data_IF_641763142504
#
_entry.id   IF_641763142504
#
_cell.length_a   1.000
_cell.length_b   1.000
_cell.length_c   1.000
_cell.angle_alpha   90.00
_cell.angle_beta   90.00
_cell.angle_gamma   90.00
#
_symmetry.space_group_name_H-M   'P 1'
#
loop_
_entity.id
_entity.type
_entity.pdbx_description
1 polymer ?
#
# COMPACT_ATOMS: atom_id res chain seq x y z
N UNK A 1 13.13 12.61 9.30
CA UNK A 1 14.01 11.70 8.80
C UNK A 1 13.85 10.75 7.58
N UNK A 2 13.83 11.06 6.73
CA UNK A 2 14.27 10.24 5.62
C UNK A 2 13.53 8.60 6.02
N UNK A 3 12.21 8.46 4.96
CA UNK A 3 11.66 6.89 5.39
C UNK A 3 11.12 6.78 4.10
N UNK A 4 12.00 6.34 2.99
CA UNK A 4 11.58 5.51 1.84
C UNK A 4 10.81 4.13 2.58
N UNK A 5 10.28 3.65 1.05
CA UNK A 5 9.74 2.21 1.72
C UNK A 5 10.70 1.21 1.72
N UNK A 6 11.04 0.14 2.46
CA UNK A 6 12.05 -0.76 2.48
C UNK A 6 13.05 -0.41 3.49
N UNK A 7 13.50 1.22 3.78
CA UNK A 7 13.81 1.94 4.61
C UNK A 7 13.81 2.40 5.85
N UNK A 8 12.70 1.81 6.55
CA UNK A 8 12.05 2.75 7.27
C UNK A 8 13.12 2.29 8.66
N UNK A 9 14.33 2.12 9.14
CA UNK A 9 14.53 1.50 9.95
C UNK A 9 14.89 3.26 10.83
N UNK A 10 15.48 4.14 10.53
CA UNK A 10 15.89 5.09 11.14
C UNK A 10 14.64 5.77 12.06
N UNK A 11 13.71 5.78 11.16
CA UNK A 11 12.54 6.25 11.22
C UNK A 11 12.10 5.53 12.59
N UNK A 12 11.83 4.48 12.75
CA UNK A 12 11.84 3.44 13.64
C UNK A 12 12.57 3.51 14.80
N UNK A 13 13.73 3.82 14.81
CA UNK A 13 14.15 3.74 16.05
C UNK A 13 14.08 5.02 16.73
N UNK A 14 13.87 6.40 16.13
CA UNK A 14 13.39 7.40 16.64
C UNK A 14 11.80 7.29 17.15
N UNK A 15 10.85 6.45 16.33
CA UNK A 15 9.52 6.16 17.18
C UNK A 15 10.08 5.60 18.17
N UNK A 16 10.60 4.78 18.29
CA UNK A 16 11.09 3.49 19.59
C UNK A 16 11.51 4.82 21.07
N UNK A 17 12.46 5.75 20.51
CA UNK A 17 12.66 6.81 21.33
C UNK A 17 11.38 7.65 21.79
N UNK A 18 10.90 8.24 21.04
CA UNK A 18 9.64 8.87 21.17
C UNK A 18 8.37 8.34 21.86
N UNK A 19 8.19 6.79 21.62
CA UNK A 19 7.45 6.36 22.39
C UNK A 19 7.54 5.70 23.93
N UNK A 20 9.47 5.65 24.37
CA UNK A 20 10.15 5.75 25.46
C UNK A 20 9.85 7.33 26.52
N UNK A 21 9.88 8.20 25.60
CA UNK A 21 9.36 9.66 26.29
C UNK A 21 7.78 10.14 26.67
N UNK A 22 7.08 9.76 25.44
CA UNK A 22 5.59 9.85 26.57
C UNK A 22 5.39 8.52 26.85
N UNK A 23 6.37 8.14 27.19
CA UNK A 23 5.84 7.12 28.55
C UNK A 23 5.39 5.90 28.54
N UNK A 24 5.24 4.90 27.28
CA UNK A 24 5.26 3.80 27.21
C UNK A 24 5.73 2.92 27.76
N UNK A 25 5.17 1.64 28.65
CA UNK A 25 5.66 0.72 29.41
C UNK A 25 6.41 -0.24 28.64
N UNK A 26 6.50 -0.64 27.63
CA UNK A 26 6.53 -2.11 27.14
C UNK A 26 7.06 -1.61 25.72
N UNK A 27 7.90 -1.40 24.87
CA UNK A 27 8.28 -0.94 23.27
C UNK A 27 9.10 -2.08 22.56
N UNK A 28 8.96 -2.82 21.89
CA UNK A 28 9.34 -3.02 21.30
C UNK A 28 9.51 -3.22 19.23
N UNK A 29 10.56 -3.47 18.87
CA UNK A 29 10.52 -3.93 17.13
C UNK A 29 9.84 -5.03 16.82
N UNK A 30 9.08 -5.50 15.91
CA UNK A 30 8.58 -6.65 15.77
C UNK A 30 9.63 -6.88 14.35
N UNK A 31 9.76 -8.17 13.84
CA UNK A 31 10.13 -8.64 12.88
C UNK A 31 10.14 -7.51 11.45
N UNK A 32 9.37 -7.51 11.50
CA UNK A 32 8.87 -6.71 10.15
C UNK A 32 9.13 -5.38 10.34
N UNK A 33 9.48 -4.65 11.53
CA UNK A 33 10.30 -3.44 11.53
C UNK A 33 9.08 -2.71 12.23
N UNK A 34 7.61 -2.59 12.39
CA UNK A 34 6.57 -2.18 13.56
C UNK A 34 7.29 -1.46 14.64
N UNK A 35 7.20 -0.82 15.29
CA UNK A 35 7.42 -0.23 16.74
C UNK A 35 6.27 -0.63 17.57
N UNK A 36 5.99 -1.28 18.69
CA UNK A 36 4.99 -1.59 19.12
C UNK A 36 5.18 -0.63 20.68
N UNK A 37 4.13 -0.16 20.85
CA UNK A 37 4.13 0.45 22.07
C UNK A 37 2.84 0.02 23.07
N UNK A 38 3.09 -0.29 24.23
CA UNK A 38 1.74 -1.70 24.66
C UNK A 38 1.22 -0.12 25.74
N UNK A 39 0.00 -0.15 25.99
CA UNK A 39 -0.44 0.30 27.24
C UNK A 39 -1.29 -0.78 27.47
N UNK A 40 -1.40 -1.15 28.83
CA UNK A 40 -2.18 -2.37 28.95
C UNK A 40 -3.36 -1.72 29.96
N UNK A 41 -4.58 -2.38 29.69
CA UNK A 41 -6.32 -2.10 30.13
C UNK A 41 -6.28 -3.24 31.00
N UNK A 42 -7.40 -3.31 31.31
CA UNK A 42 -8.15 -4.33 32.44
C UNK A 42 -8.68 -5.67 31.80
N UNK A 43 -8.35 -5.85 30.50
CA UNK A 43 -8.39 -7.28 29.72
C UNK A 43 -7.33 -7.15 28.52
N UNK A 44 -7.20 -8.31 27.94
CA UNK A 44 -6.16 -8.49 26.98
C UNK A 44 -6.87 -7.72 25.79
N UNK A 45 -8.06 -8.09 25.34
CA UNK A 45 -8.79 -7.59 24.30
C UNK A 45 -8.06 -6.46 23.70
N UNK A 46 -7.36 -5.70 22.70
CA UNK A 46 -6.53 -5.08 21.66
C UNK A 46 -6.54 -4.27 21.10
N UNK A 47 -7.19 -2.95 21.50
CA UNK A 47 -7.31 -1.96 20.28
C UNK A 47 -6.01 -1.17 19.43
N UNK A 48 -5.73 -1.45 18.59
CA UNK A 48 -4.52 -0.83 17.87
C UNK A 48 -4.75 0.12 17.65
N UNK A 49 -3.47 1.46 17.91
CA UNK A 49 -3.71 2.59 16.86
C UNK A 49 -2.50 2.84 16.11
N UNK A 50 -2.67 3.04 15.30
CA UNK A 50 -1.55 3.29 13.90
C UNK A 50 -1.43 4.63 13.03
N UNK A 51 0.22 4.57 12.83
CA UNK A 51 0.33 5.48 11.98
C UNK A 51 1.23 4.93 11.17
N UNK A 52 2.13 5.17 9.74
CA UNK A 52 2.79 4.56 9.25
C UNK A 52 4.43 5.57 9.39
N UNK A 53 5.36 4.82 8.88
CA UNK A 53 6.65 5.39 9.08
C UNK A 53 7.34 5.38 7.34
N UNK A 54 7.18 4.76 6.48
CA UNK A 54 7.17 4.97 5.49
C UNK A 54 6.78 6.15 4.71
N UNK A 55 7.01 6.48 3.16
CA UNK A 55 6.91 7.92 2.22
C UNK A 55 6.86 7.43 1.01
N UNK A 56 6.08 7.44 0.06
CA UNK A 56 6.20 7.51 -0.85
C UNK A 56 7.40 8.35 -1.53
N UNK A 57 8.49 9.04 -0.69
CA UNK A 57 9.68 9.61 -1.57
C UNK A 57 10.72 8.99 -1.65
N UNK A 58 11.55 9.25 -2.16
CA UNK A 58 12.86 7.86 -3.17
C UNK A 58 13.49 8.50 -2.23
N UNK A 59 14.83 7.42 -2.33
CA UNK A 59 15.83 7.92 -1.24
C UNK A 59 16.76 9.01 -1.49
N UNK A 60 17.40 9.95 -0.86
CA UNK A 60 17.63 11.25 -1.44
C UNK A 60 16.93 12.22 -1.50
N UNK A 61 15.69 12.15 -1.44
CA UNK A 61 14.83 13.54 -1.45
C UNK A 61 15.19 14.48 -0.21
N UNK A 62 15.48 15.80 -0.50
CA UNK A 62 14.97 16.37 0.33
C UNK A 62 13.71 16.51 1.59
N UNK A 63 14.11 16.14 2.79
CA UNK A 63 13.14 16.18 3.43
C UNK A 63 12.63 17.17 4.78
N UNK A 64 13.61 18.12 3.96
CA UNK A 64 13.47 19.48 4.96
C UNK A 64 12.22 20.35 5.53
N UNK A 65 11.52 20.26 6.62
CA UNK A 65 10.46 20.85 6.99
C UNK A 65 10.83 22.85 7.28
N UNK A 66 9.61 23.35 6.54
CA UNK A 66 9.80 24.46 6.78
C UNK A 66 8.83 25.15 7.53
N UNK A 67 8.92 25.59 7.93
CA UNK A 67 7.76 26.48 8.96
C UNK A 67 7.50 28.12 8.57
N UNK A 68 5.91 28.52 8.83
CA UNK A 68 5.42 29.53 7.98
C UNK A 68 4.32 29.99 9.57
N UNK A 69 5.07 30.66 10.24
CA UNK A 69 3.62 30.90 11.33
C UNK A 69 3.02 29.90 11.94
N UNK A 70 1.85 28.96 11.61
CA UNK A 70 1.25 27.68 12.10
C UNK A 70 1.63 26.72 11.06
N UNK A 71 2.02 27.07 9.72
CA UNK A 71 1.72 26.17 8.54
C UNK A 71 2.75 25.54 8.44
N UNK A 72 3.39 24.26 8.82
CA UNK A 72 4.33 23.52 8.56
C UNK A 72 4.25 22.84 6.79
N UNK A 73 5.59 22.46 6.00
CA UNK A 73 5.38 22.33 4.59
C UNK A 73 7.04 21.40 4.73
N UNK A 74 6.58 20.63 3.76
CA UNK A 74 7.69 19.25 3.21
C UNK A 74 7.29 18.35 3.14
N UNK A 75 8.23 16.95 2.65
CA UNK A 75 7.69 15.67 1.99
C UNK A 75 7.37 14.77 3.10
N UNK A 76 6.55 14.25 3.02
CA UNK A 76 5.97 13.04 4.31
C UNK A 76 5.44 14.69 5.76
N UNK A 77 5.44 15.37 5.64
CA UNK A 77 4.67 16.49 6.91
C UNK A 77 3.37 15.51 7.09
N UNK A 78 2.58 15.71 6.20
CA UNK A 78 1.30 15.33 6.47
C UNK A 78 1.02 13.40 6.37
N UNK A 79 1.70 13.01 5.44
CA UNK A 79 1.45 11.61 5.09
C UNK A 79 2.82 11.15 5.26
N UNK A 80 3.55 10.22 6.79
CA UNK A 80 2.25 10.54 7.95
C UNK A 80 3.31 10.95 9.55
N UNK A 81 3.80 12.03 8.76
CA UNK A 81 4.26 12.20 10.02
C UNK A 81 3.31 13.05 10.65
N UNK A 82 2.58 13.75 10.67
CA UNK A 82 1.10 13.95 11.18
C UNK A 82 0.34 13.03 12.27
N UNK A 83 0.09 11.99 11.32
CA UNK A 83 -0.61 10.58 11.62
C UNK A 83 0.46 10.09 13.09
N UNK A 84 1.99 9.93 12.92
CA UNK A 84 3.07 9.56 13.93
C UNK A 84 2.77 10.78 14.88
N UNK A 85 2.34 12.00 14.83
CA UNK A 85 2.70 13.17 16.05
C UNK A 85 0.85 12.95 16.54
N UNK A 86 0.11 12.49 16.03
CA UNK A 86 -1.14 12.51 16.66
C UNK A 86 -0.67 11.36 17.75
N UNK A 87 -0.52 10.27 17.11
CA UNK A 87 -0.24 8.88 17.77
C UNK A 87 0.55 9.34 19.27
N UNK A 88 1.78 10.27 19.39
CA UNK A 88 2.58 10.37 20.36
C UNK A 88 1.68 11.24 21.34
N UNK A 89 1.14 11.82 20.38
CA UNK A 89 0.25 13.49 21.42
C UNK A 89 -1.05 11.89 22.25
N UNK A 90 -1.29 11.62 21.41
CA UNK A 90 -2.31 10.31 22.43
C UNK A 90 -2.07 9.92 23.09
N UNK A 91 -0.62 9.19 23.50
CA UNK A 91 -0.38 8.23 24.33
C UNK A 91 0.25 9.15 25.18
N UNK A 92 0.85 10.45 25.48
CA UNK A 92 1.03 11.73 26.32
C UNK A 92 -0.54 11.54 26.83
N UNK A 93 -1.04 11.98 26.23
CA UNK A 93 -2.34 12.78 26.76
C UNK A 93 -3.12 12.25 27.83
N UNK A 94 -2.82 10.50 27.32
CA UNK A 94 -3.56 9.37 28.06
C UNK A 94 -2.75 9.41 29.21
N UNK A 95 -1.35 8.61 29.35
CA UNK A 95 -0.60 9.15 30.09
C UNK A 95 -0.86 10.24 31.47
N UNK A 96 -0.71 11.57 30.76
CA UNK A 96 -1.41 12.85 32.21
C UNK A 96 -2.33 12.90 32.38
N UNK A 97 -3.71 12.31 31.85
CA UNK A 97 -5.14 12.10 32.19
C UNK A 97 -4.86 10.82 33.19
N UNK A 98 -3.99 10.47 33.42
CA UNK A 98 -4.11 8.68 33.92
C UNK A 98 -5.88 8.33 33.92
N UNK A 99 -5.63 8.39 32.15
CA UNK A 99 -7.05 7.43 32.16
C UNK A 99 -6.87 6.02 32.05
N UNK A 100 -7.78 5.06 32.80
CA UNK A 100 -7.28 3.39 32.53
C UNK A 100 -8.65 2.82 31.63
N UNK A 101 -8.07 1.93 30.42
CA UNK A 101 -9.01 1.26 29.92
C UNK A 101 -9.67 0.26 29.81
N UNK A 102 -10.54 0.29 29.49
CA UNK A 102 -10.75 -1.19 29.59
C UNK A 102 -9.95 -2.45 28.51
N UNK A 103 -9.92 -2.32 27.26
CA UNK A 103 -9.04 -2.91 26.30
C UNK A 103 -7.62 -2.44 26.60
N UNK A 104 -6.49 -3.27 26.50
CA UNK A 104 -5.41 -2.98 26.25
C UNK A 104 -5.30 -2.01 24.93
N UNK A 105 -4.34 -0.86 25.03
CA UNK A 105 -4.41 -0.35 24.01
C UNK A 105 -3.02 -0.69 23.03
N UNK A 106 -2.14 -0.29 21.82
CA UNK A 106 -1.09 -0.56 21.26
C UNK A 106 -1.03 0.56 20.45
N UNK A 107 -0.21 1.57 20.58
CA UNK A 107 0.60 2.00 19.85
C UNK A 107 1.20 1.42 18.47
N UNK A 108 1.21 1.43 17.51
CA UNK A 108 2.09 0.92 16.56
C UNK A 108 2.52 1.79 15.09
N UNK A 109 3.68 2.22 15.17
CA UNK A 109 4.20 2.92 14.38
C UNK A 109 4.75 1.90 12.71
N UNK A 110 3.76 2.00 12.27
CA UNK A 110 3.91 0.45 11.33
C UNK A 110 4.38 0.84 9.93
N UNK A 111 5.42 -0.27 9.11
CA UNK A 111 6.23 0.05 8.18
C UNK A 111 5.56 -0.65 6.86
N UNK A 112 5.79 0.07 5.70
CA UNK A 112 5.55 -1.03 4.23
C UNK A 112 3.98 -0.07 3.90
N UNK A 113 3.46 0.67 4.13
CA UNK A 113 2.44 1.28 3.81
C UNK A 113 2.23 1.09 2.49
N UNK A 114 2.73 2.22 1.90
CA UNK A 114 3.36 2.97 0.71
C UNK A 114 3.53 1.78 -0.49
N UNK A 115 2.65 1.83 -1.84
CA UNK A 115 3.18 1.35 -2.87
C UNK A 115 3.57 -0.10 -2.78
N UNK A 116 4.52 -0.67 -2.76
CA UNK A 116 5.15 -1.85 -2.93
C UNK A 116 5.51 -2.02 -1.68
N UNK A 117 5.52 -1.58 -0.85
CA UNK A 117 5.50 -2.21 0.89
C UNK A 117 4.20 -3.22 1.19
N UNK A 118 2.91 -2.78 0.41
CA UNK A 118 2.34 -3.76 0.27
C UNK A 118 1.46 -3.79 1.98
N UNK A 119 1.52 -3.27 2.77
CA UNK A 119 1.10 -3.13 4.19
C UNK A 119 1.67 -4.42 4.73
N UNK A 120 3.19 -4.79 4.42
CA UNK A 120 3.41 -5.99 4.84
C UNK A 120 3.39 -6.19 6.37
N UNK A 121 3.99 -4.89 7.23
CA UNK A 121 4.04 -4.47 8.65
C UNK A 121 2.45 -5.14 9.14
N UNK A 122 1.48 -4.17 8.83
CA UNK A 122 -0.05 -4.23 9.68
C UNK A 122 -0.41 -5.50 8.80
N UNK A 123 -0.01 -6.35 7.88
CA UNK A 123 -0.04 -8.06 7.57
C UNK A 123 0.09 -8.55 8.69
N UNK A 124 1.84 -8.33 8.95
CA UNK A 124 2.53 -9.39 10.27
C UNK A 124 1.33 -9.20 11.19
N UNK A 125 0.73 -8.07 12.04
CA UNK A 125 0.31 -7.81 12.93
C UNK A 125 -0.90 -8.75 13.46
N UNK A 126 -1.58 -8.90 12.24
CA UNK A 126 -2.72 -9.58 12.34
C UNK A 126 -2.72 -11.25 11.79
N UNK A 127 -1.87 -11.39 10.89
CA UNK A 127 -1.18 -13.13 10.37
C UNK A 127 0.18 -13.59 11.17
N UNK A 128 0.31 -13.01 12.08
CA UNK A 128 1.85 -13.88 12.14
C UNK A 128 2.20 -13.31 13.69
N UNK A 129 1.90 -12.29 14.11
CA UNK A 129 2.24 -11.71 15.86
C UNK A 129 1.44 -12.63 16.52
N UNK A 130 2.08 -12.71 17.92
CA UNK A 130 2.27 -13.73 18.53
C UNK A 130 0.28 -13.39 19.66
N UNK A 131 -0.04 -11.81 19.36
CA UNK A 131 -1.25 -11.18 19.96
C UNK A 131 -2.23 -11.25 19.07
N UNK A 132 -2.17 -11.33 17.89
CA UNK A 132 -3.08 -11.70 16.88
C UNK A 132 -4.41 -12.32 17.12
N UNK A 133 -4.14 -13.19 17.85
CA UNK A 133 -6.00 -13.50 18.29
C UNK A 133 -6.63 -12.49 19.41
N UNK A 134 -5.90 -11.31 19.65
CA UNK A 134 -6.54 -10.43 21.05
C UNK A 134 -7.08 -9.46 20.44
N UNK A 135 -6.66 -9.06 19.32
CA UNK A 135 -6.46 -7.95 18.30
C UNK A 135 -8.46 -7.68 17.98
N UNK A 136 -8.81 -6.74 18.46
CA UNK A 136 -10.64 -6.68 18.70
C UNK A 136 -10.87 -4.71 17.61
N UNK A 137 -9.46 -4.22 17.70
CA UNK A 137 -10.52 -3.54 16.71
C UNK A 137 -8.76 -2.81 16.03
N UNK A 138 -9.10 -2.19 14.91
CA UNK A 138 -7.93 -1.17 14.63
C UNK A 138 -7.89 0.10 14.15
N UNK A 139 -7.25 1.06 14.36
CA UNK A 139 -7.69 2.22 13.99
C UNK A 139 -6.46 2.98 12.97
N UNK A 140 -6.14 3.38 11.80
CA UNK A 140 -5.15 3.93 11.31
C UNK A 140 -5.09 5.61 11.60
N UNK A 141 -4.30 6.14 11.62
CA UNK A 141 -4.29 7.86 11.32
C UNK A 141 -3.38 8.21 10.26
N UNK A 142 -4.17 8.70 9.21
CA UNK A 142 -3.54 9.01 8.22
C UNK A 142 -4.02 10.42 7.08
N UNK A 143 -3.13 11.40 6.83
CA UNK A 143 -3.81 11.98 6.09
C UNK A 143 -4.46 13.46 7.06
N UNK A 144 -4.85 14.59 6.36
CA UNK A 144 -5.37 15.81 7.25
C UNK A 144 -6.78 15.96 7.58
N UNK A 145 -7.31 15.20 6.84
CA UNK A 145 -9.01 15.31 7.05
C UNK A 145 -9.03 15.21 8.50
N UNK A 146 -10.23 16.36 9.57
CA UNK A 146 -10.27 16.36 10.48
C UNK A 146 -12.33 15.81 11.02
N UNK A 147 -12.45 15.81 9.49
CA UNK A 147 -14.11 15.41 9.52
C UNK A 147 -14.25 14.17 8.64
N UNK A 148 -13.46 13.70 8.25
CA UNK A 148 -13.55 12.30 7.36
C UNK A 148 -13.08 11.36 8.21
N UNK A 149 -14.13 9.74 8.48
CA UNK A 149 -13.47 8.48 8.80
C UNK A 149 -14.06 7.38 7.47
N UNK A 150 -12.95 7.10 7.27
CA UNK A 150 -12.74 6.11 6.47
C UNK A 150 -13.06 4.46 6.97
N UNK A 151 -14.35 4.11 6.63
CA UNK A 151 -14.54 3.15 6.90
C UNK A 151 -14.64 1.36 6.16
N UNK A 152 -14.73 2.28 5.05
CA UNK A 152 -14.02 1.04 3.58
C UNK A 152 -12.57 1.33 2.69
N UNK A 153 -12.46 0.49 2.66
CA UNK A 153 -10.82 0.25 1.56
C UNK A 153 -11.40 -0.49 0.24
N UNK A 154 -10.71 0.70 -0.60
CA UNK A 154 -10.63 -0.62 -1.86
C UNK A 154 -9.54 -1.61 -2.29
N UNK A 155 -9.83 -2.57 -2.83
CA UNK A 155 -9.33 -3.63 -2.61
C UNK A 155 -8.15 -3.58 -4.33
N UNK A 156 -7.13 -3.78 -4.07
CA UNK A 156 -6.37 -3.89 -5.06
C UNK A 156 -5.09 -5.07 -5.49
N UNK A 157 -5.07 -5.18 -6.21
CA UNK A 157 -3.61 -6.11 -6.99
C UNK A 157 -2.99 -5.68 -7.85
N UNK A 158 -1.73 -5.42 -7.63
CA UNK A 158 -0.52 -5.14 -8.22
C UNK A 158 0.22 -6.42 -9.29
N UNK A 159 0.51 -6.25 -10.54
CA UNK A 159 1.46 -7.60 -10.87
C UNK A 159 2.18 -6.71 -11.40
N UNK A 160 3.75 -7.53 -11.64
CA UNK A 160 4.35 -7.34 -12.31
C UNK A 160 4.82 -8.30 -13.26
N UNK A 161 4.94 -8.13 -15.07
CA UNK A 161 4.61 -8.93 -15.61
C UNK A 161 6.23 -9.01 -16.42
N UNK A 162 6.99 -9.74 -16.54
CA UNK A 162 8.34 -9.65 -17.24
C UNK A 162 8.00 -11.07 -18.47
N UNK A 163 8.53 -10.55 -19.17
CA UNK A 163 8.74 -11.48 -20.38
C UNK A 163 10.20 -11.61 -21.14
N UNK A 164 10.60 -12.45 -21.33
CA UNK A 164 12.12 -13.15 -21.78
C UNK A 164 12.14 -13.65 -23.36
N UNK A 165 13.34 -13.55 -24.03
CA UNK A 165 13.40 -13.58 -25.55
C UNK A 165 14.80 -13.92 -25.74
N UNK A 166 15.16 -14.23 -26.80
CA UNK A 166 16.20 -14.96 -27.37
C UNK A 166 17.41 -13.11 -27.36
N UNK A 167 16.72 -12.06 -27.93
CA UNK A 167 17.39 -11.20 -28.01
C UNK A 167 17.95 -11.13 -29.17
N UNK A 168 18.53 -10.15 -30.01
CA UNK A 168 18.84 -10.18 -31.29
C UNK A 168 19.38 -8.71 -31.77
N UNK A 169 20.06 -9.04 -33.01
CA UNK A 169 19.91 -7.39 -33.68
C UNK A 169 18.89 -7.73 -34.80
N UNK A 170 18.24 -5.96 -35.01
CA UNK A 170 16.95 -5.66 -35.46
C UNK A 170 17.68 -6.24 -36.67
N UNK A 171 18.27 -6.00 -38.04
CA UNK A 171 18.50 -6.09 -39.06
C UNK A 171 18.85 -7.41 -39.36
N UNK A 172 19.82 -8.27 -38.53
CA UNK A 172 20.09 -9.45 -38.96
C UNK A 172 19.34 -11.02 -38.35
N UNK A 173 18.70 -10.38 -37.50
CA UNK A 173 17.72 -11.45 -36.54
C UNK A 173 16.29 -10.99 -36.90
N UNK A 174 16.12 -10.26 -38.00
CA UNK A 174 14.71 -9.84 -38.14
C UNK A 174 14.18 -10.91 -38.55
N UNK A 175 12.49 -11.00 -37.74
CA UNK A 175 11.44 -12.15 -38.18
C UNK A 175 11.50 -12.93 -35.97
N UNK A 176 12.37 -13.00 -35.76
CA UNK A 176 12.32 -13.29 -34.24
C UNK A 176 11.52 -12.85 -33.39
N UNK A 177 10.76 -13.47 -32.14
CA UNK A 177 9.85 -12.87 -31.49
C UNK A 177 10.27 -12.21 -30.46
N UNK A 178 9.35 -11.35 -29.95
CA UNK A 178 10.03 -10.16 -29.48
C UNK A 178 9.57 -9.64 -28.24
N UNK A 179 10.05 -9.80 -26.90
CA UNK A 179 9.41 -9.37 -25.79
C UNK A 179 8.72 -7.42 -25.34
N UNK A 180 9.06 -7.18 -26.18
CA UNK A 180 8.96 -5.04 -26.60
C UNK A 180 7.51 -5.84 -27.01
N UNK A 181 7.20 -6.35 -28.50
CA UNK A 181 6.17 -6.86 -28.81
C UNK A 181 5.47 -7.29 -28.31
N UNK A 182 5.24 -8.28 -27.77
CA UNK A 182 4.70 -9.66 -26.81
C UNK A 182 4.04 -8.79 -26.03
N UNK A 183 4.72 -7.61 -24.86
CA UNK A 183 3.78 -6.62 -24.35
C UNK A 183 3.32 -5.58 -25.30
N UNK A 184 3.72 -4.84 -25.96
CA UNK A 184 2.55 -4.16 -26.76
C UNK A 184 1.43 -4.67 -27.02
N UNK A 185 1.27 -6.11 -27.37
CA UNK A 185 -0.32 -7.01 -27.37
C UNK A 185 -0.92 -7.00 -26.57
N UNK A 186 -0.28 -7.14 -25.28
CA UNK A 186 -0.92 -7.29 -23.50
C UNK A 186 -1.36 -6.05 -23.47
N UNK A 187 -0.27 -5.01 -24.00
CA UNK A 187 -1.41 -3.80 -23.55
C UNK A 187 -2.45 -3.42 -24.13
N UNK A 188 -2.40 -3.59 -25.90
CA UNK A 188 -3.50 -3.33 -26.82
C UNK A 188 -4.86 -4.43 -26.27
N UNK A 189 -4.77 -5.22 -25.39
CA UNK A 189 -5.94 -5.96 -25.06
C UNK A 189 -6.08 -5.46 -23.57
N UNK A 190 -4.96 -5.23 -22.43
CA UNK A 190 -5.60 -4.64 -21.53
C UNK A 190 -5.95 -3.04 -21.38
N UNK A 191 -5.75 -2.27 -22.34
CA UNK A 191 -6.96 -0.78 -22.61
C UNK A 191 -8.22 -1.20 -23.37
N UNK A 192 -8.44 -2.43 -24.10
CA UNK A 192 -9.91 -2.28 -24.41
C UNK A 192 -10.70 -2.98 -23.22
N UNK A 193 -10.12 -3.26 -21.95
CA UNK A 193 -11.16 -3.73 -21.07
C UNK A 193 -12.60 -2.41 -20.65
N UNK A 194 -13.37 -3.01 -20.74
CA UNK A 194 -14.72 -2.54 -19.71
C UNK A 194 -14.64 -2.97 -18.35
N UNK A 195 -14.51 -2.12 -17.78
CA UNK A 195 -14.66 -2.04 -16.04
C UNK A 195 -15.79 -1.56 -15.72
N UNK A 196 -16.99 -2.03 -14.29
CA UNK A 196 -18.29 -1.29 -14.07
C UNK A 196 -17.87 -0.14 -13.04
N UNK A 197 -18.49 1.24 -13.43
CA UNK A 197 -18.07 2.11 -12.77
C UNK A 197 -18.77 2.26 -11.02
N UNK A 198 -20.22 1.13 -11.56
CA UNK A 198 -20.49 0.95 -9.64
C UNK A 198 -20.42 -0.44 -9.46
N UNK A 199 -20.29 -1.51 -8.85
CA UNK A 199 -18.78 -0.83 -7.85
C UNK A 199 -17.53 -0.36 -8.74
N UNK A 200 -16.74 0.20 -8.32
CA UNK A 200 -16.17 1.56 -8.46
C UNK A 200 -15.18 0.30 -9.57
N UNK A 201 -14.58 0.37 -10.08
CA UNK A 201 -13.45 -0.95 -10.87
C UNK A 201 -12.36 -0.39 -11.84
N UNK A 202 -11.42 0.13 -11.66
CA UNK A 202 -10.09 0.77 -11.93
C UNK A 202 -8.92 -0.25 -12.60
N UNK A 203 -8.15 0.25 -13.33
CA UNK A 203 -6.97 -0.67 -13.73
C UNK A 203 -6.28 0.52 -14.42
N UNK A 204 -4.97 0.32 -14.11
CA UNK A 204 -3.90 1.11 -15.21
C UNK A 204 -2.29 0.27 -15.48
N UNK A 205 -2.03 0.51 -16.47
CA UNK A 205 -0.17 -0.21 -16.99
C UNK A 205 0.15 0.90 -16.70
N UNK A 206 1.11 1.34 -15.02
CA UNK A 206 1.50 2.45 -14.91
C UNK A 206 3.46 2.15 -15.02
N UNK A 207 3.73 1.66 -15.48
CA UNK A 207 5.29 1.63 -15.93
C UNK A 207 4.91 0.20 -16.91
N UNK A 208 6.15 0.34 -17.66
CA UNK A 208 7.12 -0.38 -18.88
C UNK A 208 8.28 -0.11 -19.10
N UNK A 209 9.10 -1.01 -19.59
CA UNK A 209 10.38 -0.99 -19.47
C UNK A 209 10.96 -1.77 -19.98
N UNK A 210 12.72 -2.08 -20.33
CA UNK A 210 13.27 -3.28 -21.28
C UNK A 210 14.19 -3.08 -22.18
N UNK A 211 14.79 -3.28 -22.83
CA UNK A 211 15.71 -3.49 -24.30
C UNK A 211 16.73 -2.65 -23.51
N UNK A 212 17.83 -2.69 -24.72
CA UNK A 212 18.86 -1.92 -24.74
C UNK A 212 19.36 -0.78 -25.71
N UNK A 213 18.65 -1.11 -26.97
CA UNK A 213 19.58 -0.25 -27.76
C UNK A 213 17.93 0.07 -28.77
N UNK A 214 17.84 0.61 -29.47
CA UNK A 214 17.17 1.12 -31.24
C UNK A 214 16.67 -0.29 -31.74
N UNK A 215 18.32 -0.98 -31.95
CA UNK A 215 18.65 -1.89 -32.91
C UNK A 215 19.24 -3.46 -32.84
N UNK A 216 18.21 -3.26 -30.95
CA UNK A 216 18.22 -4.53 -30.34
C UNK A 216 16.91 -5.09 -30.81
N UNK A 217 16.47 -6.46 -30.54
CA UNK A 217 15.85 -6.77 -30.16
C UNK A 217 15.77 -7.54 -28.74
N UNK A 218 14.89 -7.20 -27.56
CA UNK A 218 15.11 -7.43 -26.41
C UNK A 218 15.28 -8.31 -25.96
N UNK A 219 15.88 -9.00 -25.06
CA UNK A 219 16.74 -9.89 -24.26
C UNK A 219 15.34 -10.20 -23.39
N UNK A 220 14.45 -8.60 -22.84
CA UNK A 220 13.79 -8.65 -21.45
C UNK A 220 13.19 -7.42 -21.49
N UNK A 221 12.02 -7.11 -21.58
CA UNK A 221 10.99 -6.47 -20.96
C UNK A 221 9.92 -6.48 -19.70
N UNK A 222 8.98 -5.42 -19.48
CA UNK A 222 8.29 -5.67 -18.71
C UNK A 222 7.48 -4.68 -18.64
N UNK A 223 6.37 -4.75 -17.71
CA UNK A 223 5.28 -3.94 -17.43
C UNK A 223 5.16 -4.32 -15.68
N UNK A 224 4.13 -3.16 -14.79
CA UNK A 224 3.75 -2.82 -13.86
C UNK A 224 2.42 -2.81 -13.98
N UNK A 225 1.41 -3.81 -13.69
CA UNK A 225 -0.38 -3.23 -13.74
C UNK A 225 -0.89 -3.01 -12.39
N UNK A 226 -1.35 -2.19 -12.09
CA UNK A 226 -1.95 -1.84 -11.25
C UNK A 226 -3.97 -2.46 -10.95
N UNK A 227 -4.33 -3.17 -10.40
CA UNK A 227 -6.20 -3.34 -10.61
C UNK A 227 -7.09 -3.13 -9.29
N UNK A 228 -7.40 -2.10 -9.10
CA UNK A 228 -8.59 -1.50 -8.19
C UNK A 228 -9.83 -2.11 -7.73
N UNK A 229 -10.37 -2.49 -7.07
CA UNK A 229 -11.85 -2.52 -6.84
C UNK A 229 -12.70 -2.48 -5.80
N UNK A 230 -14.06 -1.63 -5.37
CA UNK A 230 -14.83 -1.78 -4.35
C UNK A 230 -15.33 -3.03 -4.08
N UNK A 231 -15.63 -3.91 -4.76
CA UNK A 231 -15.87 -5.39 -5.14
C UNK A 231 -14.78 -6.45 -5.23
N UNK A 232 -14.51 -7.33 -4.13
CA UNK A 232 -13.57 -8.68 -4.70
C UNK A 232 -13.82 -9.43 -5.34
N UNK A 233 -15.43 -9.63 -6.01
CA UNK A 233 -15.85 -10.13 -7.30
C UNK A 233 -14.97 -9.64 -8.56
N UNK A 234 -15.48 -8.29 -8.49
CA UNK A 234 -15.08 -7.34 -9.71
C UNK A 234 -13.60 -7.57 -9.52
N UNK A 235 -12.81 -7.39 -8.69
CA UNK A 235 -11.43 -7.79 -9.02
C UNK A 235 -10.47 -8.90 -9.13
N UNK A 236 -11.81 -9.65 -8.93
CA UNK A 236 -11.19 -11.22 -9.34
C UNK A 236 -11.48 -11.28 -11.22
N UNK A 237 -12.50 -10.88 -10.77
CA UNK A 237 -12.58 -11.08 -12.80
C UNK A 237 -11.89 -10.45 -13.15
N UNK A 238 -11.12 -9.28 -12.95
CA UNK A 238 -10.35 -8.16 -13.61
C UNK A 238 -8.78 -8.93 -13.97
N UNK A 239 -8.75 -9.34 -12.84
CA UNK A 239 -7.17 -9.99 -12.39
C UNK A 239 -7.12 -11.52 -13.67
N UNK A 240 -8.74 -12.11 -13.06
CA UNK A 240 -8.37 -13.37 -14.98
C UNK A 240 -8.13 -12.77 -16.24
N UNK A 241 -8.86 -11.32 -16.06
CA UNK A 241 -9.12 -11.02 -17.98
C UNK A 241 -7.43 -10.82 -17.94
N UNK A 242 -7.11 -9.78 -17.27
CA UNK A 242 -5.64 -9.31 -17.36
C UNK A 242 -4.10 -10.55 -17.54
N UNK A 243 -4.43 -11.67 -16.89
CA UNK A 243 -3.62 -12.92 -17.09
C UNK A 243 -3.85 -13.57 -18.06
N UNK A 244 -4.80 -13.69 -18.39
CA UNK A 244 -5.26 -14.01 -20.18
C UNK A 244 -5.03 -13.35 -20.73
N UNK A 245 -5.18 -12.23 -20.76
CA UNK A 245 -4.46 -11.01 -21.93
C UNK A 245 -2.81 -11.34 -22.25
N UNK A 246 -2.23 -11.15 -20.89
CA UNK A 246 -0.91 -11.68 -20.97
C UNK A 246 -0.48 -13.14 -21.56
N UNK A 247 -1.70 -14.16 -21.51
CA UNK A 247 -0.57 -15.08 -21.83
C UNK A 247 -1.15 -15.38 -23.53
N UNK A 248 -2.34 -14.60 -23.80
CA UNK A 248 -2.73 -14.34 -25.56
C UNK A 248 -1.69 -13.39 -26.40
N UNK A 249 -1.14 -12.63 -25.25
CA UNK A 249 -0.28 -11.60 -25.90
C UNK A 249 1.15 -12.35 -25.95
N UNK A 250 1.58 -12.82 -25.82
CA UNK A 250 2.71 -14.37 -25.46
C UNK A 250 2.60 -15.02 -26.78
N UNK A 251 1.54 -15.81 -26.65
CA UNK A 251 1.37 -16.81 -27.40
C UNK A 251 1.41 -16.48 -28.69
N UNK A 252 0.37 -15.64 -29.37
CA UNK A 252 0.23 -14.47 -30.51
C UNK A 252 1.56 -14.00 -30.83
N UNK A 253 2.37 -13.49 -30.19
CA UNK A 253 3.43 -12.99 -30.63
C UNK A 253 4.88 -14.25 -30.91
N UNK A 254 4.62 -15.67 -30.15
CA UNK A 254 5.12 -16.49 -30.27
C UNK A 254 4.68 -16.98 -32.08
N UNK A 255 3.26 -17.55 -31.92
CA UNK A 255 2.61 -17.63 -33.14
C UNK A 255 3.09 -17.08 -34.33
N UNK A 256 3.16 -15.45 -34.21
CA UNK A 256 3.40 -14.59 -35.13
C UNK A 256 4.95 -14.78 -35.92
N UNK A 257 5.75 -15.27 -34.78
CA UNK A 257 7.43 -15.03 -35.07
C UNK A 257 7.74 -16.40 -34.91
N UNK A 258 7.34 -17.33 -35.75
CA UNK A 258 7.48 -19.01 -35.26
C UNK A 258 8.58 -19.45 -35.53
N UNK A 259 9.19 -18.33 -37.24
CA UNK A 259 10.63 -19.07 -37.74
C UNK A 259 11.54 -19.38 -37.22
N UNK A 260 11.46 -18.28 -35.97
CA UNK A 260 13.41 -18.93 -35.43
C UNK A 260 13.45 -20.21 -34.33
N UNK A 261 12.05 -20.82 -34.14
CA UNK A 261 12.26 -21.80 -32.95
C UNK A 261 12.12 -21.57 -31.33
N UNK A 262 12.68 -20.56 -31.47
CA UNK A 262 12.94 -20.03 -29.73
C UNK A 262 11.53 -19.23 -29.57
N UNK A 263 11.09 -19.48 -28.40
CA UNK A 263 9.98 -18.98 -27.70
C UNK A 263 10.08 -18.27 -26.68
N UNK A 264 9.10 -16.97 -26.67
CA UNK A 264 9.22 -15.92 -25.44
C UNK A 264 8.54 -16.73 -23.96
N UNK A 265 9.21 -16.92 -22.80
CA UNK A 265 8.82 -17.37 -21.68
C UNK A 265 8.64 -15.88 -21.21
N UNK A 266 7.06 -15.62 -20.05
CA UNK A 266 6.37 -15.05 -19.09
C UNK A 266 6.72 -15.71 -17.92
N UNK A 267 6.85 -14.21 -17.01
CA UNK A 267 6.69 -14.38 -15.62
C UNK A 267 5.80 -13.49 -15.14
N UNK A 268 4.90 -13.65 -13.98
CA UNK A 268 3.95 -12.56 -13.96
C UNK A 268 3.70 -12.92 -12.26
N UNK A 269 4.30 -12.19 -11.67
CA UNK A 269 4.72 -11.47 -10.12
C UNK A 269 3.78 -10.90 -9.29
N UNK A 270 2.82 -11.46 -8.71
CA UNK A 270 1.99 -10.40 -7.94
C UNK A 270 2.90 -9.72 -6.78
N UNK A 271 3.06 -8.44 -6.68
CA UNK A 271 3.55 -7.62 -6.26
C UNK A 271 2.78 -6.67 -5.55
N UNK A 272 1.66 -6.63 -5.22
CA UNK A 272 0.79 -5.97 -4.45
C UNK A 272 -0.38 -6.85 -4.03
N UNK A 273 -0.91 -6.69 -3.21
CA UNK A 273 -2.22 -7.32 -2.79
C UNK A 273 -3.05 -7.03 -1.80
N UNK A 274 -3.84 -6.29 -1.83
CA UNK A 274 -4.88 -5.30 -0.81
C UNK A 274 -6.61 -5.84 -0.69
N UNK A 275 -6.84 -6.42 0.06
CA UNK A 275 -8.47 -7.00 0.37
C UNK A 275 -9.21 -5.84 -0.14
N UNK A 276 -10.18 -5.86 -0.23
CA UNK A 276 -11.75 -5.09 -0.35
C UNK A 276 -11.88 -5.13 1.16
N UNK A 277 -12.61 -4.23 1.77
CA UNK A 277 -12.61 -4.45 2.94
C UNK A 277 -13.38 -3.18 3.44
N UNK A 278 -13.87 -3.28 4.83
CA UNK A 278 -15.00 -2.48 5.52
C UNK A 278 -15.82 -2.61 6.13
N UNK A 279 -15.90 -1.54 7.53
CA UNK A 279 -16.43 -2.14 8.54
C UNK A 279 -17.92 -1.05 8.47
N UNK A 280 -19.09 -1.89 9.17
CA UNK A 280 -20.37 -1.65 8.66
C UNK A 280 -20.57 -0.10 9.61
N UNK A 281 -21.37 0.90 9.28
CA UNK A 281 -21.25 2.30 9.66
C UNK A 281 -22.34 2.17 11.38
N UNK A 282 -22.95 0.67 11.28
CA UNK A 282 -23.76 0.14 12.47
C UNK A 282 -22.93 0.09 13.45
N UNK A 283 -21.64 0.00 13.40
CA UNK A 283 -20.34 -0.99 13.96
C UNK A 283 -20.14 -0.30 15.43
N UNK A 284 -19.98 -0.46 16.97
CA UNK A 284 -19.86 0.08 17.16
C UNK A 284 -18.64 1.24 17.63
N UNK A 285 -17.26 1.24 17.08
CA UNK A 285 -16.23 1.37 16.83
C UNK A 285 -16.63 3.01 15.84
N UNK A 286 -17.35 2.49 14.53
CA UNK A 286 -17.59 3.68 13.65
C UNK A 286 -18.71 4.54 14.34
N UNK A 287 -19.79 4.70 15.09
CA UNK A 287 -20.80 5.03 15.47
C UNK A 287 -20.05 6.18 16.92
N UNK A 288 -18.73 5.49 17.54
CA UNK A 288 -17.86 6.29 18.39
C UNK A 288 -17.20 7.11 17.84
N UNK A 289 -16.19 6.71 16.87
CA UNK A 289 -15.53 7.53 15.71
C UNK A 289 -16.37 8.90 15.83
N UNK A 290 -17.71 8.77 15.08
CA UNK A 290 -18.36 9.81 14.73
C UNK A 290 -19.40 10.64 15.60
N UNK A 291 -19.28 10.12 16.45
CA UNK A 291 -19.49 11.01 17.81
C UNK A 291 -18.40 12.15 18.08
N UNK A 292 -17.21 11.24 18.59
CA UNK A 292 -15.98 12.08 18.70
C UNK A 292 -15.83 13.65 17.92
N UNK A 293 -16.16 13.18 16.75
CA UNK A 293 -15.91 14.07 15.48
C UNK A 293 -16.73 14.72 15.50
N UNK A 294 -18.13 14.41 15.90
CA UNK A 294 -19.35 15.52 15.52
C UNK A 294 -19.03 16.37 17.03
N UNK A 295 -18.77 16.05 18.07
CA UNK A 295 -18.50 16.65 19.32
C UNK A 295 -17.39 17.65 19.31
N UNK A 296 -16.53 17.29 18.19
CA UNK A 296 -15.22 18.21 18.09
C UNK A 296 -15.17 19.58 17.46
N UNK A 297 -15.86 19.39 16.20
CA UNK A 297 -15.86 19.78 14.75
C UNK A 297 -17.31 20.70 14.27
N UNK A 298 -18.13 19.98 15.42
CA UNK A 298 -19.94 19.77 14.10
C UNK A 298 -19.69 19.44 13.21
N UNK A 299 -21.01 18.74 12.85
CA UNK A 299 -21.71 18.85 11.74
C UNK A 299 -20.93 19.15 10.04
N UNK A 300 -20.60 18.51 9.64
CA UNK A 300 -20.62 18.76 8.10
C UNK A 300 -20.74 17.23 7.61
N UNK A 301 -22.05 17.21 7.13
CA UNK A 301 -22.30 16.04 6.09
C UNK A 301 -21.53 16.28 4.96
N UNK A 302 -20.51 15.62 4.53
CA UNK A 302 -20.27 15.47 3.69
C UNK A 302 -19.82 13.89 2.34
N UNK A 303 -20.79 14.37 1.70
CA UNK A 303 -21.17 13.12 1.30
C UNK A 303 -19.26 12.08 0.63
N UNK A 304 -19.51 10.70 0.08
CA UNK A 304 -18.54 9.62 0.11
C UNK A 304 -17.34 10.78 -0.98
N UNK A 305 -16.31 10.74 -0.69
CA UNK A 305 -15.56 10.75 -1.23
C UNK A 305 -14.19 9.96 -1.06
N UNK A 306 -14.22 8.94 -1.87
CA UNK A 306 -13.32 7.87 -1.97
C UNK A 306 -12.07 8.17 -3.33
#
# INVERSE_FOLDING_TARGET
IASPGGQEGRRAQFMRAEFQRVGLPDIEIDPEGNVLGWRRGRSPQTLIIAAHTDTVFPAGTDVKVTRSGTTFAGPGVTDDALGLTCLLGLAEALREARISTERTLLFVADVGEEGLGNLHGVKYLFQKSPFRAQIEAFITIDGTGLDEIGNRSIGSKRYRVTVRGPGGHSSGDFGIVSPVHALGRVIARVSAFEVPASPRTIYNVGLIGGGTAVKSVSFESWLEMDMRSESAAELAVLEARFLTAVRQGVDEENRFRAKSGTRLTVDTKLVGDRPVAGTAEAAPLVKAALRATRGSFGTRERGERL
#
